data_IF_044935069007
#
_entry.id   IF_044935069007
#
_cell.length_a   1.000
_cell.length_b   1.000
_cell.length_c   1.000
_cell.angle_alpha   90.00
_cell.angle_beta   90.00
_cell.angle_gamma   90.00
#
_symmetry.space_group_name_H-M   'P 1'
#
loop_
_entity.id
_entity.type
_entity.pdbx_description
1 polymer ?
#
# COMPACT_ATOMS: atom_id res chain seq x y z
N UNK A 1 -17.26 14.90 -42.40
CA UNK A 1 -18.22 15.12 -41.27
C UNK A 1 -18.80 15.86 -42.76
N UNK A 2 -20.38 15.39 -42.47
CA UNK A 2 -21.48 17.01 -43.76
C UNK A 2 -20.99 18.02 -42.60
N UNK A 3 -22.04 19.25 -42.67
CA UNK A 3 -22.67 19.99 -41.61
C UNK A 3 -23.46 19.71 -40.26
N UNK A 4 -24.29 18.70 -41.05
CA UNK A 4 -25.67 18.52 -40.29
C UNK A 4 -24.96 17.54 -38.97
N UNK A 5 -23.76 16.70 -39.44
CA UNK A 5 -23.41 15.42 -38.73
C UNK A 5 -22.44 16.30 -37.80
N UNK A 6 -21.42 17.46 -38.34
CA UNK A 6 -20.79 18.07 -37.23
C UNK A 6 -21.90 18.86 -36.34
N UNK A 7 -22.77 19.48 -36.77
CA UNK A 7 -23.79 20.20 -36.09
C UNK A 7 -24.28 19.51 -34.45
N UNK A 8 -24.54 18.00 -35.00
CA UNK A 8 -25.07 17.25 -34.07
C UNK A 8 -23.84 16.55 -33.06
N UNK A 9 -22.89 16.34 -33.49
CA UNK A 9 -21.27 16.15 -33.01
C UNK A 9 -20.71 17.50 -31.88
N UNK A 10 -20.89 18.62 -32.19
CA UNK A 10 -20.76 20.34 -30.99
C UNK A 10 -21.48 20.07 -30.37
N UNK A 11 -22.69 20.00 -30.68
CA UNK A 11 -24.12 20.37 -29.40
C UNK A 11 -23.79 19.26 -28.29
N UNK A 12 -23.37 17.96 -28.93
CA UNK A 12 -23.19 16.76 -27.99
C UNK A 12 -21.90 17.12 -27.29
N UNK A 13 -20.42 17.59 -27.40
CA UNK A 13 -19.55 17.68 -27.40
C UNK A 13 -19.75 19.14 -25.70
N UNK A 14 -20.59 20.19 -26.36
CA UNK A 14 -20.52 21.36 -25.62
C UNK A 14 -21.56 20.77 -24.23
N UNK A 15 -22.38 19.62 -24.19
CA UNK A 15 -22.85 19.32 -23.32
C UNK A 15 -22.37 18.36 -22.28
N UNK A 16 -21.25 17.61 -22.90
CA UNK A 16 -20.35 16.79 -22.38
C UNK A 16 -19.25 17.78 -21.96
N UNK A 17 -18.97 18.94 -21.81
CA UNK A 17 -18.21 19.80 -21.86
C UNK A 17 -16.40 19.27 -21.76
N UNK A 18 -16.72 19.01 -23.08
CA UNK A 18 -15.28 18.78 -23.59
C UNK A 18 -14.94 19.79 -25.38
N UNK A 19 -14.18 20.07 -25.28
CA UNK A 19 -13.84 20.98 -26.30
C UNK A 19 -12.73 20.08 -27.38
N UNK A 20 -12.76 20.53 -28.37
CA UNK A 20 -12.18 19.73 -29.51
C UNK A 20 -11.00 20.76 -30.06
N UNK A 21 -9.95 20.59 -30.40
CA UNK A 21 -9.04 21.39 -31.55
C UNK A 21 -9.78 21.14 -32.89
N UNK A 22 -8.58 21.58 -34.24
CA UNK A 22 -9.14 21.19 -35.27
C UNK A 22 -8.75 20.11 -35.76
N UNK A 23 -7.93 19.39 -35.19
CA UNK A 23 -6.55 18.44 -35.22
C UNK A 23 -7.78 17.45 -34.59
N UNK A 24 -8.33 17.44 -33.75
CA UNK A 24 -9.39 16.05 -33.10
C UNK A 24 -10.58 16.14 -33.90
N UNK A 25 -11.31 17.24 -34.56
CA UNK A 25 -12.56 17.24 -35.45
C UNK A 25 -12.09 16.40 -36.70
N UNK A 26 -10.99 16.92 -37.17
CA UNK A 26 -10.19 16.07 -38.35
C UNK A 26 -10.34 15.00 -38.32
N UNK A 27 -9.49 13.82 -37.10
CA UNK A 27 -9.30 13.06 -37.11
C UNK A 27 -11.01 12.24 -36.79
N UNK A 28 -11.78 12.89 -35.79
CA UNK A 28 -13.26 12.15 -35.90
C UNK A 28 -13.83 12.50 -37.33
N UNK A 29 -13.56 13.08 -38.27
CA UNK A 29 -14.05 12.86 -39.60
C UNK A 29 -13.63 12.13 -40.39
N UNK A 30 -11.80 11.21 -40.70
CA UNK A 30 -11.28 10.82 -40.68
C UNK A 30 -11.85 9.25 -40.41
N UNK A 31 -11.75 8.88 -39.11
CA UNK A 31 -12.61 7.62 -38.08
C UNK A 31 -14.14 7.22 -38.76
N UNK A 32 -14.90 8.51 -39.17
CA UNK A 32 -16.51 8.17 -39.45
C UNK A 32 -16.01 7.97 -40.76
N UNK A 33 -15.76 8.18 -41.75
CA UNK A 33 -15.19 7.73 -43.11
C UNK A 33 -14.49 6.03 -43.22
N UNK A 34 -13.32 6.24 -42.38
CA UNK A 34 -12.80 5.00 -42.51
C UNK A 34 -13.58 3.30 -41.85
N UNK A 35 -14.41 4.26 -41.06
CA UNK A 35 -15.22 3.01 -39.88
C UNK A 35 -16.53 3.02 -41.45
N UNK A 36 -17.01 3.60 -41.85
CA UNK A 36 -18.42 3.20 -43.05
C UNK A 36 -17.57 2.23 -44.05
N UNK A 37 -16.14 2.55 -44.58
CA UNK A 37 -15.53 2.30 -45.81
C UNK A 37 -15.32 0.54 -44.99
N UNK A 38 -14.77 0.04 -43.91
CA UNK A 38 -14.23 -0.55 -43.53
C UNK A 38 -15.86 -1.87 -43.23
N UNK A 39 -16.89 -1.24 -42.70
CA UNK A 39 -17.80 -1.74 -42.25
C UNK A 39 -18.72 -2.60 -43.80
N UNK A 40 -18.64 -1.97 -44.63
CA UNK A 40 -19.16 -2.49 -45.67
C UNK A 40 -18.71 -3.58 -46.12
N UNK A 41 -17.19 -3.71 -45.43
CA UNK A 41 -16.72 -5.05 -45.98
C UNK A 41 -16.84 -5.91 -45.06
N UNK A 42 -16.80 -5.67 -43.93
CA UNK A 42 -16.40 -6.82 -42.63
C UNK A 42 -16.82 -6.64 -41.39
N UNK A 43 -17.96 -5.87 -41.27
CA UNK A 43 -19.44 -6.15 -40.65
C UNK A 43 -18.53 -5.57 -38.99
N UNK A 44 -18.08 -4.05 -38.59
CA UNK A 44 -16.96 -3.94 -37.60
C UNK A 44 -18.31 -3.80 -36.44
N UNK A 45 -19.51 -2.83 -37.00
CA UNK A 45 -20.08 -2.80 -36.18
C UNK A 45 -21.72 -2.72 -36.74
N UNK A 46 -22.54 -2.99 -36.07
CA UNK A 46 -23.94 -3.17 -36.30
C UNK A 46 -24.78 -2.12 -37.14
N UNK A 47 -25.32 -2.51 -38.46
CA UNK A 47 -25.92 -1.68 -39.38
C UNK A 47 -26.86 -0.12 -38.73
N UNK A 48 -26.02 0.99 -38.62
CA UNK A 48 -26.18 1.84 -38.21
C UNK A 48 -25.81 3.31 -39.00
N UNK A 49 -27.11 4.30 -39.04
CA UNK A 49 -26.98 5.53 -40.03
C UNK A 49 -25.67 6.29 -39.61
N UNK A 50 -25.62 7.27 -40.05
CA UNK A 50 -24.11 8.15 -40.06
C UNK A 50 -24.58 9.19 -38.09
N UNK A 51 -25.93 9.43 -38.12
CA UNK A 51 -26.41 10.10 -37.06
C UNK A 51 -26.12 9.35 -35.57
N UNK A 52 -26.23 7.99 -35.85
CA UNK A 52 -26.32 7.08 -34.92
C UNK A 52 -24.76 6.91 -34.76
N UNK A 53 -24.23 6.64 -35.52
CA UNK A 53 -22.77 6.63 -35.57
C UNK A 53 -22.25 7.48 -34.36
N UNK A 54 -22.58 9.02 -34.87
CA UNK A 54 -22.25 9.97 -33.96
C UNK A 54 -22.79 9.82 -32.49
N UNK A 55 -23.76 9.25 -32.40
CA UNK A 55 -24.53 9.32 -30.47
C UNK A 55 -24.56 8.08 -30.28
N UNK A 56 -24.38 6.85 -30.67
CA UNK A 56 -24.52 5.69 -30.26
C UNK A 56 -22.99 4.80 -29.98
N UNK A 57 -21.68 5.80 -30.57
CA UNK A 57 -20.67 5.34 -30.86
C UNK A 57 -19.54 6.62 -30.24
N UNK A 58 -19.57 7.78 -30.88
CA UNK A 58 -18.81 8.75 -30.63
C UNK A 58 -18.93 9.52 -29.47
N UNK A 59 -19.84 9.88 -29.07
CA UNK A 59 -20.54 10.96 -27.80
C UNK A 59 -20.90 9.90 -26.89
N UNK A 60 -21.85 8.75 -26.92
CA UNK A 60 -21.63 7.70 -26.18
C UNK A 60 -19.85 7.28 -25.69
N UNK A 61 -18.91 7.12 -26.37
CA UNK A 61 -17.65 6.59 -26.02
C UNK A 61 -16.70 7.86 -25.56
N UNK A 62 -17.01 8.96 -25.52
CA UNK A 62 -16.95 10.47 -25.07
C UNK A 62 -17.38 11.07 -23.70
N UNK A 63 -18.79 9.90 -23.42
CA UNK A 63 -19.45 10.49 -21.81
C UNK A 63 -18.66 9.73 -21.11
N UNK A 64 -17.26 9.18 -20.82
CA UNK A 64 -16.84 8.47 -20.03
C UNK A 64 -15.24 9.94 -19.21
N UNK A 65 -15.51 11.08 -20.17
CA UNK A 65 -14.45 11.71 -20.05
C UNK A 65 -15.03 12.59 -18.56
N UNK A 66 -16.13 13.59 -18.90
CA UNK A 66 -16.49 13.79 -17.24
C UNK A 66 -16.26 12.80 -15.95
N UNK A 67 -16.21 11.76 -16.25
CA UNK A 67 -15.97 10.84 -15.04
C UNK A 67 -14.54 10.66 -14.61
N UNK A 68 -13.92 10.56 -15.70
CA UNK A 68 -12.12 10.11 -15.50
C UNK A 68 -11.16 11.59 -15.33
N UNK A 69 -11.82 12.71 -16.42
CA UNK A 69 -10.71 14.19 -16.72
C UNK A 69 -9.85 14.09 -15.19
N UNK A 70 -10.89 14.52 -13.94
CA UNK A 70 -10.13 14.44 -12.95
C UNK A 70 -8.74 13.55 -11.93
N UNK A 71 -9.18 12.26 -12.89
CA UNK A 71 -8.55 11.13 -12.56
C UNK A 71 -7.16 10.58 -13.32
N UNK A 72 -7.02 11.07 -14.34
CA UNK A 72 -6.18 11.23 -15.70
C UNK A 72 -4.60 12.13 -15.10
N UNK A 73 -4.15 10.98 -15.01
CA UNK A 73 -2.76 11.98 -15.33
C UNK A 73 -1.79 11.35 -16.33
N UNK A 74 -0.72 12.69 -16.40
CA UNK A 74 -0.31 11.92 -18.00
C UNK A 74 0.63 10.83 -18.33
N UNK A 75 0.61 10.31 -17.27
CA UNK A 75 1.06 8.56 -17.07
C UNK A 75 -0.19 7.45 -17.59
N UNK A 76 -1.31 7.77 -17.41
CA UNK A 76 -2.26 6.71 -17.39
C UNK A 76 -2.57 6.06 -18.38
N UNK A 77 -2.45 4.90 -17.37
CA UNK A 77 -2.79 3.62 -18.76
C UNK A 77 -4.02 2.79 -18.79
N UNK A 78 -4.78 3.03 -19.62
CA UNK A 78 -5.84 2.94 -20.16
C UNK A 78 -6.20 1.42 -21.07
N UNK A 79 -6.74 0.40 -20.93
CA UNK A 79 -7.02 -1.05 -21.16
C UNK A 79 -8.14 -0.83 -21.77
N UNK A 80 -8.28 -0.81 -23.27
CA UNK A 80 -10.50 -0.83 -23.49
C UNK A 80 -10.19 -2.22 -24.12
N UNK A 81 -11.16 -2.99 -22.98
CA UNK A 81 -11.36 -4.27 -23.61
C UNK A 81 -12.53 -4.80 -24.21
N UNK A 82 -12.23 -5.32 -25.38
CA UNK A 82 -13.16 -5.87 -25.99
C UNK A 82 -13.93 -4.60 -27.26
N UNK A 83 -12.93 -3.72 -27.64
CA UNK A 83 -12.85 -2.46 -28.04
C UNK A 83 -13.35 -2.33 -29.65
N UNK A 84 -13.63 -3.65 -30.09
CA UNK A 84 -14.28 -3.93 -31.32
C UNK A 84 -14.10 -2.80 -32.33
N UNK A 85 -14.70 -2.06 -32.94
CA UNK A 85 -13.87 -1.27 -33.67
C UNK A 85 -13.75 0.53 -33.10
N UNK A 86 -13.09 0.25 -32.06
CA UNK A 86 -12.62 1.29 -31.35
C UNK A 86 -12.93 1.70 -30.12
N UNK A 87 -14.21 1.45 -29.38
CA UNK A 87 -15.23 2.10 -28.50
C UNK A 87 -14.75 1.29 -27.58
N UNK A 88 -14.83 2.22 -26.54
CA UNK A 88 -14.26 3.61 -26.48
C UNK A 88 -12.77 3.97 -26.57
N UNK A 89 -12.15 3.21 -26.51
CA UNK A 89 -10.81 3.40 -27.00
C UNK A 89 -10.12 4.57 -27.55
N UNK A 90 -10.34 4.52 -28.89
CA UNK A 90 -9.72 5.43 -30.03
C UNK A 90 -10.83 6.98 -29.88
N UNK A 91 -11.80 7.01 -29.23
CA UNK A 91 -12.83 8.08 -28.87
C UNK A 91 -11.96 8.82 -27.83
N UNK A 92 -11.43 8.27 -26.88
CA UNK A 92 -10.75 8.89 -25.66
C UNK A 92 -9.26 9.40 -26.23
N UNK A 93 -8.37 8.33 -26.86
CA UNK A 93 -7.30 8.76 -27.35
C UNK A 93 -6.84 9.98 -28.20
N UNK A 94 -7.95 10.05 -28.87
CA UNK A 94 -8.12 11.53 -29.51
C UNK A 94 -8.34 12.92 -28.56
N UNK A 95 -9.13 12.91 -27.82
CA UNK A 95 -9.66 13.78 -26.68
C UNK A 95 -8.94 13.67 -25.71
N UNK A 96 -8.31 12.98 -25.24
CA UNK A 96 -6.68 12.69 -24.07
C UNK A 96 -5.31 12.08 -24.93
N UNK A 97 -4.69 12.79 -25.75
CA UNK A 97 -3.33 12.35 -26.53
C UNK A 97 -2.35 11.85 -25.46
N UNK A 98 -2.56 12.63 -24.19
CA UNK A 98 -1.39 11.84 -23.04
C UNK A 98 -1.65 10.57 -22.73
N UNK A 99 -2.87 9.34 -22.61
CA UNK A 99 -3.35 8.49 -22.21
C UNK A 99 -2.05 7.53 -22.85
N UNK A 100 -1.64 6.56 -22.39
CA UNK A 100 -1.32 5.33 -22.65
C UNK A 100 -2.26 4.16 -23.32
N UNK A 101 -2.85 4.17 -23.84
CA UNK A 101 -4.07 2.79 -24.92
C UNK A 101 -3.38 2.10 -25.41
N UNK A 102 -4.04 0.94 -24.59
CA UNK A 102 -4.42 -0.70 -25.45
C UNK A 102 -5.49 -0.98 -25.57
N UNK A 103 -5.77 -1.50 -26.93
CA UNK A 103 -6.82 -1.60 -27.40
C UNK A 103 -6.83 -3.16 -27.59
N UNK A 104 -7.63 -3.99 -26.39
CA UNK A 104 -7.50 -5.21 -26.88
C UNK A 104 -9.28 -5.74 -27.47
N UNK A 105 -9.04 -6.94 -28.60
CA UNK A 105 -9.99 -7.35 -29.41
C UNK A 105 -9.62 -9.33 -29.29
N UNK A 106 -10.70 -9.84 -29.57
CA UNK A 106 -10.22 -11.30 -29.77
C UNK A 106 -10.21 -11.50 -31.52
N UNK A 107 -10.71 -10.67 -32.05
CA UNK A 107 -10.71 -10.55 -33.48
C UNK A 107 -9.59 -9.88 -34.30
N UNK A 108 -8.83 -11.08 -35.13
CA UNK A 108 -7.96 -10.51 -36.29
C UNK A 108 -8.54 -9.42 -36.43
N UNK A 109 -9.53 -9.87 -37.43
CA UNK A 109 -10.67 -8.71 -37.89
C UNK A 109 -10.82 -6.89 -37.69
N UNK A 110 -10.90 -7.13 -36.35
CA UNK A 110 -10.95 -6.27 -36.00
C UNK A 110 -9.90 -5.78 -34.95
N UNK A 111 -8.96 -5.99 -35.02
CA UNK A 111 -7.27 -5.27 -34.67
C UNK A 111 -6.86 -5.14 -35.92
N UNK A 112 -7.00 -5.75 -37.09
CA UNK A 112 -6.45 -5.12 -38.42
C UNK A 112 -6.95 -3.87 -38.34
N UNK A 113 -8.18 -3.94 -38.84
CA UNK A 113 -8.83 -2.37 -38.54
C UNK A 113 -7.98 -1.29 -37.74
N UNK A 114 -8.28 -1.55 -36.41
CA UNK A 114 -7.29 -0.47 -35.55
C UNK A 114 -6.04 -0.53 -35.94
N UNK A 115 -5.54 -1.29 -36.09
CA UNK A 115 -4.14 -0.98 -36.74
C UNK A 115 -3.73 0.40 -38.13
N UNK A 116 -4.76 0.04 -38.64
CA UNK A 116 -4.66 0.84 -39.99
C UNK A 116 -5.52 2.09 -39.63
N UNK A 117 -6.39 2.11 -38.25
CA UNK A 117 -6.79 3.16 -37.90
C UNK A 117 -6.16 4.41 -37.32
N UNK A 118 -5.61 3.85 -36.20
CA UNK A 118 -4.51 4.37 -35.64
C UNK A 118 -3.24 5.10 -36.49
N UNK A 119 -2.86 4.70 -37.90
CA UNK A 119 -1.84 4.65 -38.60
C UNK A 119 -2.27 6.15 -39.47
N UNK A 120 -3.63 5.91 -39.66
CA UNK A 120 -4.93 7.13 -40.01
C UNK A 120 -5.19 8.36 -39.74
N UNK A 121 -5.15 8.06 -38.54
CA UNK A 121 -5.52 9.15 -37.39
C UNK A 121 -4.15 9.33 -36.69
N UNK A 122 -3.17 9.17 -36.87
CA UNK A 122 -1.70 9.43 -36.23
C UNK A 122 -1.81 9.76 -34.82
N UNK A 123 -2.53 8.42 -34.26
CA UNK A 123 -2.25 8.53 -32.89
C UNK A 123 -1.10 6.78 -32.12
N UNK A 124 -1.03 6.84 -31.60
CA UNK A 124 -0.34 5.81 -30.82
C UNK A 124 -1.04 5.01 -29.96
N UNK A 125 -1.63 3.64 -30.05
CA UNK A 125 -1.89 2.82 -29.35
C UNK A 125 -1.53 1.25 -29.53
N UNK A 126 -1.32 0.66 -28.50
CA UNK A 126 -0.92 -0.62 -28.47
C UNK A 126 -2.14 -1.46 -28.65
N UNK A 127 -1.86 -2.33 -29.60
CA UNK A 127 -3.25 -3.02 -30.34
C UNK A 127 -3.07 -4.54 -29.92
N UNK A 128 -3.83 -5.09 -28.87
CA UNK A 128 -3.46 -7.14 -28.67
C UNK A 128 -4.85 -7.34 -29.19
N UNK A 129 -4.44 -8.73 -30.18
CA UNK A 129 -5.29 -9.50 -30.71
C UNK A 129 -5.47 -10.88 -29.53
N UNK A 130 -6.59 -11.44 -28.61
CA UNK A 130 -6.68 -12.31 -27.76
C UNK A 130 -7.61 -12.03 -27.11
N UNK A 131 -8.44 -13.39 -26.40
CA UNK A 131 -8.93 -13.09 -25.32
C UNK A 131 -8.45 -12.49 -24.06
N UNK A 132 -9.46 -11.55 -23.37
CA UNK A 132 -9.15 -10.80 -22.06
C UNK A 132 -8.64 -11.91 -20.91
N UNK A 133 -9.10 -12.62 -21.00
CA UNK A 133 -8.52 -13.98 -19.99
C UNK A 133 -7.26 -14.26 -19.94
N UNK A 134 -7.01 -14.83 -21.08
CA UNK A 134 -5.23 -14.93 -21.38
C UNK A 134 -4.74 -13.75 -21.54
N UNK A 135 -4.47 -12.83 -21.90
CA UNK A 135 -4.32 -11.37 -21.50
C UNK A 135 -3.73 -10.76 -20.30
N UNK A 136 -4.85 -10.85 -19.70
CA UNK A 136 -4.60 -10.93 -17.88
C UNK A 136 -3.90 -11.35 -16.95
N UNK A 137 -3.32 -12.60 -17.45
CA UNK A 137 -2.24 -13.87 -17.28
C UNK A 137 -0.70 -12.54 -17.45
N UNK A 138 -0.43 -12.10 -18.38
CA UNK A 138 1.09 -11.93 -19.11
C UNK A 138 1.18 -10.58 -17.59
N UNK A 139 2.28 -10.55 -17.23
CA UNK A 139 2.93 -9.86 -16.51
C UNK A 139 2.45 -8.17 -17.18
N UNK A 140 2.67 -8.15 -18.18
CA UNK A 140 2.47 -6.41 -18.81
C UNK A 140 0.97 -5.99 -18.69
N UNK A 141 0.41 -6.82 -18.44
CA UNK A 141 -0.92 -6.67 -17.93
C UNK A 141 -1.79 -7.04 -16.56
N UNK A 142 -1.12 -7.82 -15.67
CA UNK A 142 -1.83 -8.12 -14.70
C UNK A 142 -1.45 -7.21 -13.67
N UNK A 143 -2.43 -6.47 -13.05
CA UNK A 143 -2.40 -5.53 -12.10
C UNK A 143 -1.56 -4.31 -12.26
N UNK A 144 -1.74 -3.87 -13.92
CA UNK A 144 -0.46 -2.50 -14.42
C UNK A 144 -1.87 -1.37 -14.56
N UNK A 145 -3.02 -1.62 -15.20
CA UNK A 145 -3.78 -0.64 -15.79
C UNK A 145 -4.43 0.42 -14.30
N UNK A 146 -4.57 1.74 -14.89
CA UNK A 146 -5.63 2.84 -14.12
C UNK A 146 -7.00 2.61 -14.45
N UNK A 147 -6.96 2.53 -16.08
CA UNK A 147 -8.27 2.47 -15.60
C UNK A 147 -8.74 1.73 -16.80
N UNK A 148 -9.51 0.46 -16.87
CA UNK A 148 -10.13 -0.53 -17.92
C UNK A 148 -11.40 0.06 -17.96
N UNK A 149 -11.24 0.21 -19.46
CA UNK A 149 -12.96 0.32 -20.08
C UNK A 149 -13.39 -1.15 -20.60
N UNK A 150 -14.91 -1.36 -20.51
CA UNK A 150 -16.09 -2.24 -21.21
C UNK A 150 -16.63 -1.51 -21.49
N UNK A 151 -17.11 -1.95 -22.67
CA UNK A 151 -18.58 -1.50 -23.63
C UNK A 151 -19.87 -2.44 -24.09
N UNK A 152 -20.75 -2.47 -23.91
CA UNK A 152 -22.02 -3.03 -24.56
C UNK A 152 -21.93 -4.88 -24.34
N UNK A 153 -21.30 -4.91 -22.72
CA UNK A 153 -21.76 -6.40 -22.29
C UNK A 153 -22.80 -6.43 -22.01
N UNK A 154 -24.11 -7.23 -23.06
CA UNK A 154 -25.08 -7.78 -23.01
C UNK A 154 -25.28 -8.83 -21.53
N UNK A 155 -24.25 -9.44 -21.29
CA UNK A 155 -24.24 -10.30 -19.90
C UNK A 155 -23.41 -9.29 -18.94
N UNK A 156 -23.64 -8.57 -18.21
CA UNK A 156 -22.71 -8.05 -17.12
C UNK A 156 -22.37 -8.38 -16.05
N UNK A 157 -23.17 -9.87 -15.81
CA UNK A 157 -22.30 -11.06 -14.89
C UNK A 157 -21.03 -11.29 -15.48
N UNK A 158 -20.17 -11.27 -14.21
CA UNK A 158 -18.87 -12.46 -14.61
C UNK A 158 -17.63 -11.05 -15.34
N UNK A 159 -17.81 -9.51 -15.62
CA UNK A 159 -17.44 -8.56 -16.34
C UNK A 159 -16.29 -7.87 -15.81
N UNK A 160 -16.67 -7.88 -14.11
CA UNK A 160 -15.91 -7.66 -13.26
C UNK A 160 -14.50 -8.30 -13.31
N UNK A 161 -15.10 -9.93 -12.86
CA UNK A 161 -14.06 -10.84 -13.18
C UNK A 161 -12.96 -11.01 -13.97
N UNK A 162 -13.15 -10.71 -15.27
CA UNK A 162 -12.73 -10.56 -16.56
C UNK A 162 -11.82 -9.07 -16.49
N UNK A 163 -12.20 -8.12 -16.14
CA UNK A 163 -11.50 -6.84 -16.25
C UNK A 163 -10.50 -6.11 -15.02
N UNK A 164 -10.85 -7.09 -13.59
CA UNK A 164 -10.27 -6.70 -12.33
C UNK A 164 -8.70 -7.21 -12.19
N UNK A 165 -7.96 -8.44 -13.38
CA UNK A 165 -7.16 -9.15 -12.98
C UNK A 165 -6.39 -7.45 -13.76
N UNK A 166 -6.81 -7.03 -14.78
CA UNK A 166 -5.81 -5.92 -15.28
C UNK A 166 -5.58 -4.84 -14.24
N UNK A 167 -6.42 -4.46 -13.60
CA UNK A 167 -6.49 -3.28 -12.58
C UNK A 167 -4.95 -3.07 -11.68
N UNK A 168 -4.28 -2.40 -11.65
CA UNK A 168 -3.31 -2.13 -10.25
C UNK A 168 -3.98 -1.66 -9.14
N UNK A 169 -3.70 -1.12 -8.27
CA UNK A 169 -4.28 -1.37 -6.97
C UNK A 169 -4.77 0.08 -6.89
N UNK A 170 -6.07 0.36 -6.97
CA UNK A 170 -7.07 1.82 -6.68
C UNK A 170 -7.22 1.85 -8.43
N UNK A 171 -6.89 1.16 -9.46
CA UNK A 171 -7.35 1.18 -10.46
C UNK A 171 -9.09 0.97 -10.46
N UNK A 172 -9.63 1.35 -11.63
CA UNK A 172 -11.25 2.08 -11.77
C UNK A 172 -11.39 1.24 -13.37
N UNK A 173 -12.29 0.49 -13.04
CA UNK A 173 -13.07 -0.16 -14.22
C UNK A 173 -14.15 0.85 -14.49
N UNK A 174 -14.60 1.02 -15.64
CA UNK A 174 -15.72 1.68 -16.20
C UNK A 174 -16.44 1.70 -17.22
N UNK A 175 -17.63 1.05 -16.81
CA UNK A 175 -18.77 0.32 -17.58
C UNK A 175 -20.03 1.15 -18.24
N UNK A 176 -19.50 0.83 -19.19
CA UNK A 176 -21.16 1.84 -20.27
C UNK A 176 -21.98 1.11 -20.43
N UNK A 177 -23.19 0.93 -19.66
CA UNK A 177 -24.05 -0.04 -20.18
C UNK A 177 -25.60 0.43 -20.23
N UNK A 178 -26.58 -0.36 -19.87
CA UNK A 178 -27.73 0.26 -20.35
C UNK A 178 -28.61 0.97 -18.85
N UNK A 179 -29.05 1.88 -19.13
CA UNK A 179 -29.67 2.04 -17.81
C UNK A 179 -31.43 1.28 -17.49
N UNK A 180 -31.09 0.40 -18.44
CA UNK A 180 -32.61 -0.62 -17.64
C UNK A 180 -31.54 -1.71 -17.14
N UNK A 181 -30.31 -1.55 -17.58
CA UNK A 181 -29.04 -3.33 -17.07
C UNK A 181 -29.54 -3.26 -15.27
N UNK A 182 -29.67 -4.15 -14.86
CA UNK A 182 -29.37 -4.55 -13.10
C UNK A 182 -27.93 -5.13 -13.16
N UNK A 183 -27.78 -4.20 -11.95
CA UNK A 183 -26.57 -4.38 -11.93
C UNK A 183 -26.06 -4.74 -10.22
N UNK A 184 -27.54 -5.40 -9.53
CA UNK A 184 -26.57 -5.93 -8.62
C UNK A 184 -26.19 -6.81 -8.31
N UNK A 185 -26.26 -7.39 -9.58
CA UNK A 185 -24.62 -8.75 -9.79
C UNK A 185 -23.41 -8.56 -10.15
N UNK A 186 -22.94 -6.88 -9.82
CA UNK A 186 -21.39 -6.64 -10.14
C UNK A 186 -21.48 -6.58 -8.09
N UNK A 187 -20.64 -7.64 -8.36
CA UNK A 187 -19.50 -7.41 -6.77
C UNK A 187 -18.76 -6.58 -6.56
N UNK A 188 -18.12 -6.01 -7.32
CA UNK A 188 -17.76 -4.94 -7.61
C UNK A 188 -17.77 -3.65 -6.56
N UNK A 189 -17.17 -2.61 -5.59
CA UNK A 189 -17.62 -1.43 -5.06
C UNK A 189 -17.65 -0.44 -6.14
N UNK A 190 -19.04 0.01 -6.43
CA UNK A 190 -20.01 0.78 -7.42
C UNK A 190 -19.07 2.30 -6.35
N UNK A 191 -18.24 3.12 -7.29
CA UNK A 191 -17.66 4.59 -6.37
C UNK A 191 -18.73 5.43 -7.07
N UNK A 192 -19.07 5.42 -8.16
CA UNK A 192 -19.66 6.76 -8.79
C UNK A 192 -20.70 6.15 -10.06
N UNK A 193 -22.02 6.73 -9.64
CA UNK A 193 -22.59 6.55 -11.25
C UNK A 193 -23.47 7.80 -12.03
N UNK A 194 -22.81 7.36 -13.05
CA UNK A 194 -23.13 8.73 -13.99
C UNK A 194 -24.21 8.58 -15.10
N UNK A 195 -25.24 9.56 -15.37
CA UNK A 195 -26.23 8.82 -16.36
C UNK A 195 -26.01 10.70 -17.07
N UNK A 196 -25.55 10.15 -18.42
CA UNK A 196 -25.20 11.25 -19.71
C UNK A 196 -26.75 11.65 -19.50
N UNK A 197 -26.79 12.98 -20.39
CA UNK A 197 -27.76 14.06 -20.88
C UNK A 197 -28.65 12.58 -21.53
N UNK A 198 -30.17 12.55 -21.33
CA UNK A 198 -31.00 11.84 -22.23
C UNK A 198 -31.06 12.67 -23.33
N UNK A 199 -30.89 13.93 -23.69
CA UNK A 199 -30.78 14.51 -24.66
C UNK A 199 -30.00 14.27 -25.95
N UNK A 200 -28.74 13.27 -25.71
CA UNK A 200 -27.95 12.96 -26.62
C UNK A 200 -27.53 11.71 -26.45
N UNK A 201 -27.94 10.83 -24.84
CA UNK A 201 -27.56 9.77 -24.85
C UNK A 201 -28.56 8.88 -24.12
N UNK A 202 -29.81 8.52 -24.49
CA UNK A 202 -30.96 8.20 -24.19
C UNK A 202 -30.74 6.57 -23.45
N UNK A 203 -31.24 6.17 -22.05
CA UNK A 203 -30.92 4.98 -21.56
C UNK A 203 -29.18 4.56 -20.94
N UNK A 204 -28.33 5.61 -21.43
CA UNK A 204 -27.17 5.11 -21.08
C UNK A 204 -26.83 5.07 -19.26
N UNK A 205 -25.72 4.27 -19.09
CA UNK A 205 -25.67 4.51 -17.53
C UNK A 205 -23.61 4.47 -17.81
N UNK A 206 -23.20 5.20 -16.71
CA UNK A 206 -21.52 4.92 -16.97
C UNK A 206 -21.64 4.94 -15.51
N UNK A 207 -21.04 3.20 -15.35
CA UNK A 207 -20.34 3.21 -13.53
C UNK A 207 -18.88 2.63 -13.59
N UNK A 208 -18.65 3.70 -12.03
CA UNK A 208 -17.53 3.32 -12.14
C UNK A 208 -17.06 2.55 -10.75
N UNK A 209 -16.51 1.44 -10.56
CA UNK A 209 -16.18 0.35 -10.02
C UNK A 209 -14.59 0.42 -9.99
N UNK A 210 -14.09 0.30 -8.10
CA UNK A 210 -12.81 0.08 -7.59
C UNK A 210 -12.99 -0.97 -7.60
N UNK A 211 -11.23 -1.36 -7.69
CA UNK A 211 -10.87 -2.76 -7.36
C UNK A 211 -10.65 -2.85 -6.02
N UNK A 212 -11.85 -3.67 -4.91
CA UNK A 212 -11.97 -3.72 -4.06
C UNK A 212 -10.43 -4.32 -3.10
N UNK A 213 -9.66 -4.32 -1.92
CA UNK A 213 -8.69 -5.11 -1.30
C UNK A 213 -9.81 -6.41 -0.96
N UNK A 214 -9.53 -7.64 -1.40
CA UNK A 214 -9.93 -9.14 -1.18
C UNK A 214 -9.82 -8.81 0.54
N UNK A 215 -10.98 -9.43 1.06
CA UNK A 215 -10.90 -9.93 2.71
C UNK A 215 -9.47 -10.72 2.72
N UNK A 216 -9.31 -11.74 1.91
CA UNK A 216 -8.05 -13.04 1.91
C UNK A 216 -6.74 -12.36 1.89
N UNK A 217 -6.26 -10.81 1.09
CA UNK A 217 -5.80 -10.11 1.16
C UNK A 217 -5.24 -9.78 2.42
N UNK A 218 -6.51 -8.96 3.40
CA UNK A 218 -5.84 -8.29 4.43
C UNK A 218 -5.87 -9.62 5.78
N UNK A 219 -6.81 -10.35 5.59
CA UNK A 219 -6.58 -11.43 6.60
C UNK A 219 -4.95 -11.97 6.31
N UNK A 220 -4.43 -12.46 5.63
CA UNK A 220 -3.09 -12.22 5.40
C UNK A 220 -1.89 -11.64 6.18
N UNK A 221 -2.13 -10.65 5.33
CA UNK A 221 -1.23 -9.15 6.26
C UNK A 221 -1.35 -9.41 7.91
N UNK A 222 -2.64 -9.30 8.67
CA UNK A 222 -3.08 -9.56 9.88
C UNK A 222 -2.33 -10.59 10.54
N UNK A 223 -2.40 -12.03 9.91
CA UNK A 223 -1.98 -13.16 9.93
C UNK A 223 -0.54 -13.29 10.15
N UNK A 224 0.10 -12.54 9.45
CA UNK A 224 1.58 -12.37 9.21
C UNK A 224 2.18 -11.53 10.28
N UNK A 225 1.50 -10.04 10.74
CA UNK A 225 1.95 -8.93 11.34
C UNK A 225 1.96 -10.23 13.18
N UNK A 226 0.27 -11.00 13.44
CA UNK A 226 0.46 -11.44 14.16
C UNK A 226 1.20 -12.54 14.27
N UNK A 227 1.89 -12.93 13.54
CA UNK A 227 3.14 -14.33 14.08
C UNK A 227 4.18 -13.64 14.30
N UNK A 228 4.59 -12.51 12.80
CA UNK A 228 5.77 -11.73 13.54
C UNK A 228 6.15 -11.20 14.79
N UNK A 229 4.49 -10.72 15.90
CA UNK A 229 4.85 -10.09 16.78
C UNK A 229 4.86 -11.14 18.07
N UNK A 230 4.25 -12.45 17.78
CA UNK A 230 4.44 -13.21 18.65
C UNK A 230 6.07 -13.84 18.84
N UNK A 231 6.61 -13.82 17.83
CA UNK A 231 8.13 -14.50 17.35
C UNK A 231 9.00 -12.76 18.27
N UNK A 232 8.65 -11.83 17.92
CA UNK A 232 9.68 -10.79 18.07
C UNK A 232 9.52 -10.13 19.52
N UNK A 233 8.08 -9.99 20.01
CA UNK A 233 8.10 -9.27 21.57
C UNK A 233 8.92 -10.51 22.59
N UNK A 234 9.10 -11.34 22.73
CA UNK A 234 9.69 -12.16 23.70
C UNK A 234 10.80 -12.01 23.40
N UNK A 235 11.72 -11.84 22.22
CA UNK A 235 13.12 -11.97 21.80
C UNK A 235 13.44 -10.29 21.96
N UNK A 236 13.02 -9.26 21.78
CA UNK A 236 13.32 -7.84 22.23
C UNK A 236 13.21 -7.90 23.26
N UNK A 237 12.14 -8.31 24.56
CA UNK A 237 12.32 -8.30 25.94
C UNK A 237 13.26 -8.87 26.53
N UNK A 238 13.66 -10.17 25.87
CA UNK A 238 14.96 -10.91 26.52
C UNK A 238 15.96 -10.32 25.92
N UNK A 239 16.33 -9.62 25.12
CA UNK A 239 17.23 -8.63 24.67
C UNK A 239 17.36 -7.51 25.57
N UNK A 240 16.30 -7.13 25.84
CA UNK A 240 16.74 -5.63 26.51
C UNK A 240 16.89 -6.50 28.18
N UNK A 241 16.22 -7.42 28.77
CA UNK A 241 16.77 -8.45 29.95
C UNK A 241 18.52 -8.54 30.27
N UNK A 242 19.02 -9.19 28.86
CA UNK A 242 20.38 -9.57 29.02
C UNK A 242 21.42 -8.58 28.86
N UNK A 243 20.72 -7.50 28.21
CA UNK A 243 21.51 -5.84 27.95
C UNK A 243 21.53 -5.24 29.69
N UNK A 244 20.37 -5.09 30.38
CA UNK A 244 20.74 -4.90 31.50
C UNK A 244 21.25 -5.13 32.35
N UNK A 245 20.83 -6.76 32.81
CA UNK A 245 21.64 -7.85 33.31
C UNK A 245 23.34 -7.63 32.96
N UNK A 246 23.90 -7.43 31.95
CA UNK A 246 25.12 -7.27 31.35
C UNK A 246 26.11 -6.10 32.22
N UNK A 247 24.76 -4.48 32.06
CA UNK A 247 25.09 -3.51 32.64
C UNK A 247 25.41 -3.70 33.91
N UNK A 248 24.29 -4.20 35.01
CA UNK A 248 24.49 -4.17 36.40
C UNK A 248 25.72 -5.41 36.54
N UNK A 249 26.01 -6.11 36.42
CA UNK A 249 27.66 -7.07 36.02
C UNK A 249 28.28 -6.13 36.02
N UNK A 250 28.63 -5.69 34.79
CA UNK A 250 29.70 -4.61 35.18
C UNK A 250 29.99 -3.55 35.75
N UNK A 251 28.93 -3.22 36.61
CA UNK A 251 28.50 -1.70 37.38
C UNK A 251 29.29 -2.97 38.44
N UNK A 252 28.98 -4.06 38.84
CA UNK A 252 29.15 -4.83 40.22
C UNK A 252 30.35 -5.10 40.16
N UNK A 253 31.38 -5.44 38.99
CA UNK A 253 32.28 -5.55 38.67
C UNK A 253 33.70 -4.36 39.00
N UNK A 254 33.07 -3.25 38.56
CA UNK A 254 33.77 -2.00 39.12
C UNK A 254 33.27 -1.43 40.88
N UNK A 255 32.08 -1.94 41.09
CA UNK A 255 32.18 -1.19 43.08
C UNK A 255 32.83 -2.60 43.61
N UNK A 256 33.29 -3.76 42.95
CA UNK A 256 34.33 -5.04 43.69
C UNK A 256 35.35 -4.16 43.51
N UNK A 257 35.86 -4.18 42.26
CA UNK A 257 37.31 -2.95 42.30
C UNK A 257 37.59 -2.32 43.14
N UNK A 258 36.40 -1.38 43.31
CA UNK A 258 36.48 -0.08 44.08
C UNK A 258 36.54 -0.51 45.59
N UNK A 259 36.13 -1.65 46.22
CA UNK A 259 36.13 -1.63 47.49
C UNK A 259 37.25 -2.05 47.93
N UNK A 260 37.79 -3.18 46.98
CA UNK A 260 39.35 -3.79 46.59
C UNK A 260 40.04 -2.75 47.16
N UNK A 261 40.33 -1.56 46.34
CA UNK A 261 41.40 -0.72 45.91
C UNK A 261 41.05 0.12 47.72
N UNK A 262 40.07 0.26 47.84
CA UNK A 262 40.25 0.77 49.16
C UNK A 262 40.53 0.24 50.46
N UNK A 263 40.47 -1.20 50.18
CA UNK A 263 40.63 -2.38 51.34
C UNK A 263 41.96 -2.18 51.38
N UNK A 264 42.75 -1.87 50.27
CA UNK A 264 44.47 -2.14 50.30
C UNK A 264 45.29 -1.11 50.31
N UNK A 265 44.46 0.77 50.16
CA UNK A 265 44.88 1.39 50.22
C UNK A 265 45.07 1.54 51.86
N UNK A 266 43.77 1.19 52.71
CA UNK A 266 43.70 0.69 54.38
C UNK A 266 45.10 -0.49 54.73
N UNK A 267 46.00 -0.81 54.01
CA UNK A 267 46.78 -2.20 53.79
C UNK A 267 46.05 -3.28 54.62
N UNK A 268 44.55 -3.50 54.04
CA UNK A 268 43.75 -4.82 54.43
C UNK A 268 43.55 -4.94 55.96
N UNK A 269 43.82 -3.28 56.52
CA UNK A 269 43.02 -3.52 58.05
C UNK A 269 41.31 -3.09 57.51
N UNK A 270 40.71 -2.90 56.89
CA UNK A 270 39.62 -2.53 57.20
C UNK A 270 38.76 -2.02 55.50
N UNK A 271 37.66 -2.89 55.42
CA UNK A 271 36.70 -2.57 54.75
C UNK A 271 35.97 -1.00 54.91
N UNK A 272 35.47 -0.75 53.48
CA UNK A 272 34.19 0.59 53.99
C UNK A 272 33.24 0.39 54.94
N UNK A 273 33.00 0.67 55.76
CA UNK A 273 32.67 0.37 57.54
C UNK A 273 30.71 0.47 56.81
N UNK A 274 30.38 0.66 56.13
CA UNK A 274 28.63 0.65 56.08
C UNK A 274 28.01 1.14 54.16
N UNK A 275 27.28 0.72 53.92
CA UNK A 275 26.69 1.36 52.97
C UNK A 275 26.66 2.43 52.63
N UNK A 276 25.94 3.54 53.70
CA UNK A 276 26.20 4.82 54.13
C UNK A 276 27.81 5.67 53.38
N UNK A 277 28.87 5.00 54.06
CA UNK A 277 30.04 4.86 53.41
C UNK A 277 30.83 5.02 52.10
N UNK A 278 29.82 4.37 51.60
CA UNK A 278 29.95 4.19 50.46
C UNK A 278 29.24 5.18 49.69
N UNK A 279 28.03 4.76 49.76
CA UNK A 279 26.99 6.26 49.05
C UNK A 279 27.35 7.65 49.65
N UNK A 280 28.17 7.73 50.32
CA UNK A 280 28.10 9.49 50.82
C UNK A 280 28.89 9.76 49.67
N UNK A 281 28.59 11.05 48.81
CA UNK A 281 28.70 11.46 47.61
C UNK A 281 29.87 12.18 47.83
N UNK A 282 30.08 13.10 49.00
CA UNK A 282 31.28 14.08 49.66
C UNK A 282 32.11 13.17 50.39
N UNK A 283 32.08 11.69 50.49
CA UNK A 283 32.88 10.66 51.08
C UNK A 283 34.05 10.49 50.37
N UNK A 284 35.22 9.77 51.33
CA UNK A 284 36.32 9.14 50.94
C UNK A 284 36.36 8.33 49.90
N UNK A 285 35.30 7.54 49.99
CA UNK A 285 34.60 6.36 48.76
C UNK A 285 34.43 7.18 47.15
N UNK A 286 33.34 7.35 47.37
CA UNK A 286 33.33 8.26 46.04
C UNK A 286 34.01 9.01 45.61
N UNK A 287 34.38 10.08 46.25
CA UNK A 287 35.45 11.37 45.66
C UNK A 287 36.93 10.61 45.61
N UNK A 288 37.25 8.90 45.56
CA UNK A 288 38.64 8.52 44.63
C UNK A 288 38.61 7.07 44.29
N UNK A 289 37.44 6.13 44.50
CA UNK A 289 37.57 5.25 44.38
C UNK A 289 36.63 4.74 43.04
N UNK A 290 35.41 5.65 43.21
CA UNK A 290 34.15 5.54 42.09
C UNK A 290 33.35 7.07 41.91
N UNK A 291 33.51 7.31 40.63
CA UNK A 291 33.34 8.90 40.70
C UNK A 291 31.07 8.77 41.25
N UNK A 292 30.31 8.30 40.87
CA UNK A 292 28.97 7.98 41.04
C UNK A 292 28.22 6.67 41.16
N UNK A 293 27.77 6.67 41.76
CA UNK A 293 27.06 4.91 42.85
C UNK A 293 26.78 4.77 41.25
N UNK A 294 27.12 3.38 40.24
CA UNK A 294 26.32 2.57 39.31
C UNK A 294 25.13 2.52 39.77
N UNK A 295 23.80 2.48 38.67
CA UNK A 295 22.44 1.82 38.81
C UNK A 295 22.49 0.45 38.97
N UNK A 296 21.90 -0.45 39.41
CA UNK A 296 21.37 -2.09 39.21
C UNK A 296 20.25 -1.75 38.60
N UNK A 297 19.99 -2.33 37.15
CA UNK A 297 19.52 -2.64 35.95
C UNK A 297 19.16 -4.02 36.12
N UNK A 298 17.98 -4.20 36.50
CA UNK A 298 17.51 -5.74 36.58
C UNK A 298 16.78 -6.01 35.40
N UNK A 299 15.48 -5.16 34.42
CA UNK A 299 15.20 -5.57 33.48
C UNK A 299 13.90 -6.54 33.65
N UNK A 300 13.41 -6.53 35.21
CA UNK A 300 12.63 -7.24 35.08
C UNK A 300 11.51 -6.53 35.81
N UNK A 301 10.25 -7.13 35.87
CA UNK A 301 9.01 -5.95 36.26
C UNK A 301 9.22 -6.26 37.45
N UNK A 302 8.38 -5.32 37.88
CA UNK A 302 8.49 -4.83 39.92
C UNK A 302 9.67 -4.38 40.52
N UNK A 303 10.98 -4.36 39.40
CA UNK A 303 11.99 -3.74 40.02
C UNK A 303 12.32 -1.98 39.13
N UNK A 304 12.77 -1.22 39.38
CA UNK A 304 13.03 -0.02 39.73
C UNK A 304 14.54 0.38 39.29
N UNK A 305 15.02 0.79 38.16
CA UNK A 305 16.41 1.28 38.34
C UNK A 305 16.88 1.74 39.27
N UNK A 306 18.05 1.67 40.42
CA UNK A 306 18.60 1.98 41.36
C UNK A 306 19.70 2.37 41.79
N UNK A 307 20.64 3.35 41.99
CA UNK A 307 21.64 3.06 43.14
C UNK A 307 21.77 3.01 44.00
N UNK A 308 20.67 2.96 44.95
CA UNK A 308 20.88 2.37 46.09
C UNK A 308 21.42 1.15 46.85
N UNK A 309 21.93 1.47 47.81
CA UNK A 309 22.39 0.65 48.76
C UNK A 309 22.46 0.20 50.03
N UNK A 310 21.92 -1.26 50.30
CA UNK A 310 21.74 -1.50 51.99
C UNK A 310 22.82 -2.37 52.89
N UNK A 311 22.75 -2.40 53.57
CA UNK A 311 23.61 -3.07 54.68
C UNK A 311 23.08 -4.23 54.86
N UNK A 312 24.01 -5.41 54.80
CA UNK A 312 23.60 -7.16 54.98
C UNK A 312 24.58 -7.41 56.23
N UNK A 313 23.98 -8.40 56.86
CA UNK A 313 25.01 -9.21 57.82
C UNK A 313 25.49 -10.88 57.25
N UNK A 314 26.26 -11.13 57.97
CA UNK A 314 27.13 -12.58 57.52
C UNK A 314 25.82 -13.63 57.35
N UNK A 315 25.82 -14.36 56.65
CA UNK A 315 24.32 -15.39 56.69
C UNK A 315 22.79 -14.41 56.04
N UNK A 316 22.38 -13.54 56.27
CA UNK A 316 21.11 -12.68 55.56
C UNK A 316 20.79 -13.23 54.37
N UNK A 317 19.67 -13.21 53.63
CA UNK A 317 19.33 -13.45 52.62
C UNK A 317 18.91 -12.29 52.05
N UNK A 318 19.09 -12.59 50.21
CA UNK A 318 18.00 -11.14 49.63
C UNK A 318 16.85 -10.88 49.91
N UNK A 319 16.24 -10.17 50.10
CA UNK A 319 14.58 -9.17 50.09
C UNK A 319 14.05 -8.79 48.90
N UNK A 320 15.07 -8.94 48.14
CA UNK A 320 14.14 -8.54 46.83
C UNK A 320 14.22 -6.86 46.46
N UNK A 321 14.49 -5.72 46.91
CA UNK A 321 14.09 -4.78 46.88
C UNK A 321 15.13 -4.76 44.99
N UNK A 322 15.92 -4.97 44.95
CA UNK A 322 16.63 -4.48 43.42
C UNK A 322 18.05 -3.70 43.63
N UNK A 323 18.10 -3.21 44.81
CA UNK A 323 19.09 -2.76 44.75
C UNK A 323 20.56 -3.00 44.93
N UNK A 324 21.48 -2.16 45.40
CA UNK A 324 22.38 -3.00 46.11
C UNK A 324 22.83 -3.81 47.32
N UNK A 325 23.46 -4.51 47.92
CA UNK A 325 23.55 -5.25 48.97
C UNK A 325 25.12 -5.01 48.73
N UNK A 326 25.63 -5.19 50.48
CA UNK A 326 27.01 -4.83 50.67
C UNK A 326 26.94 -5.85 52.95
N UNK A 327 27.84 -5.95 52.19
CA UNK A 327 28.52 -7.25 53.89
C UNK A 327 30.22 -6.62 53.95
N UNK A 328 29.77 -5.55 55.26
CA UNK A 328 30.94 -5.20 55.71
C UNK A 328 32.07 -5.85 55.95
N UNK A 329 31.68 -7.22 56.56
CA UNK A 329 32.78 -8.52 57.38
C UNK A 329 33.43 -8.85 56.36
N UNK A 330 32.92 -9.00 54.82
CA UNK A 330 33.34 -9.67 53.83
C UNK A 330 33.79 -8.75 52.69
N UNK A 331 33.70 -6.91 52.71
CA UNK A 331 33.69 -6.25 51.61
C UNK A 331 32.92 -6.93 50.77
N UNK A 332 31.94 -7.64 50.85
CA UNK A 332 31.05 -7.98 49.85
C UNK A 332 29.88 -7.38 48.98
N UNK A 333 29.63 -7.14 48.12
CA UNK A 333 29.01 -6.02 47.14
C UNK A 333 28.33 -7.33 45.98
N UNK A 334 26.70 -7.33 46.07
CA UNK A 334 26.10 -8.09 45.18
C UNK A 334 24.59 -7.27 45.02
N UNK A 335 24.02 -8.32 44.44
CA UNK A 335 22.45 -7.38 43.59
C UNK A 335 21.92 -8.16 44.69
N UNK A 336 20.98 -7.09 45.85
CA UNK A 336 19.45 -7.90 46.37
C UNK A 336 18.27 -7.81 45.62
N UNK A 337 18.53 -9.17 44.82
CA UNK A 337 17.30 -9.75 44.00
C UNK A 337 17.44 -11.27 44.03
N UNK A 338 15.90 -11.52 44.42
CA UNK A 338 15.84 -13.22 44.83
C UNK A 338 15.68 -13.74 42.98
N UNK A 339 15.04 -12.84 42.22
CA UNK A 339 14.58 -13.52 40.81
C UNK A 339 15.88 -14.10 40.37
N UNK A 340 15.89 -14.78 39.38
CA UNK A 340 16.90 -15.52 37.75
C UNK A 340 17.29 -14.69 36.71
N UNK A 341 18.01 -14.73 36.68
CA UNK A 341 19.12 -14.13 35.39
C UNK A 341 18.74 -15.04 34.26
N UNK A 342 18.97 -14.18 33.03
CA UNK A 342 18.62 -14.90 31.06
C UNK A 342 18.97 -16.73 31.38
N UNK A 343 19.92 -17.05 32.34
CA UNK A 343 20.27 -17.94 32.43
C UNK A 343 19.73 -19.11 33.53
N UNK A 344 19.16 -18.23 33.93
CA UNK A 344 18.54 -19.33 34.94
C UNK A 344 19.05 -19.39 36.70
N UNK A 345 20.49 -18.31 36.52
CA UNK A 345 20.94 -18.45 37.95
C UNK A 345 20.22 -17.09 39.06
N UNK A 346 20.66 -17.23 40.14
CA UNK A 346 20.35 -15.82 40.87
C UNK A 346 20.91 -14.92 41.07
N UNK A 347 19.94 -13.95 41.03
CA UNK A 347 20.45 -12.73 41.03
C UNK A 347 21.46 -12.08 41.79
N UNK A 348 21.28 -12.68 43.26
CA UNK A 348 21.80 -12.23 44.49
C UNK A 348 23.35 -13.00 44.22
N UNK A 349 23.38 -14.15 43.86
CA UNK A 349 24.92 -15.25 43.29
C UNK A 349 25.54 -14.14 42.43
N UNK A 350 25.63 -13.00 41.51
CA UNK A 350 26.37 -12.62 41.22
C UNK A 350 27.01 -11.99 41.80
#
# INVERSE_FOLDING_TARGET
MNSKLLEIFLQGLQILKIELNQKQLEQFSIYLKELKEWNSKFNLIGPAADEEIIQKHFLDSLSIVPVIKSKITKQCVLTDIGTGAGFPGIPLKIVLPEISLTLLDSSKKKTEFLRYLCKRLEIEAKIVCGRAEEISNKPEYTKTQDIVTARAVTKIFGIEKLCSPFLKKDGILILQISSKTDFKEIKGEIMEKFIPPSAILPGRMILSLKRGFTLIELMIVVAIIGLLAAIAIPKFANMIRKSKEGATKGALGNLRSAITLYYSDFEGFQYPQNAAAIMNISGPFQTKYVNSMPTVKLGISGHTDTADMDDFNDGDTSTDLGNWGYITSQGKAFVNCIHTDTKGELISGW
#
